data_IF_637852651913
#
_entry.id   IF_637852651913
#
_cell.length_a   1.000
_cell.length_b   1.000
_cell.length_c   1.000
_cell.angle_alpha   90.00
_cell.angle_beta   90.00
_cell.angle_gamma   90.00
#
_symmetry.space_group_name_H-M   'P 1'
#
loop_
_entity.id
_entity.type
_entity.pdbx_description
1 polymer ?
#
# COMPACT_ATOMS: atom_id res chain seq x y z
N UNK A 1 -3.67 37.98 -10.86
CA UNK A 1 -5.36 37.18 -11.12
C UNK A 1 -5.08 36.31 -9.65
N UNK A 2 -6.13 36.23 -8.97
CA UNK A 2 -6.29 35.71 -7.83
C UNK A 2 -7.30 34.53 -7.99
N UNK A 3 -6.00 33.04 -7.82
CA UNK A 3 -6.61 31.87 -7.54
C UNK A 3 -7.39 31.54 -6.15
N UNK A 4 -8.55 30.97 -6.50
CA UNK A 4 -9.50 30.62 -5.82
C UNK A 4 -9.47 29.05 -5.42
N UNK A 5 -8.08 28.56 -4.80
CA UNK A 5 -8.57 27.08 -4.42
C UNK A 5 -9.37 26.72 -3.11
N UNK A 6 -10.23 25.65 -3.43
CA UNK A 6 -10.82 24.78 -2.79
C UNK A 6 -10.37 23.84 -1.71
N UNK A 7 -10.52 23.63 -0.68
CA UNK A 7 -9.98 22.85 0.19
C UNK A 7 -10.74 21.44 -0.22
N UNK A 8 -9.92 19.72 0.09
CA UNK A 8 -10.79 18.80 -0.21
C UNK A 8 -11.06 18.70 0.96
N UNK A 9 -12.28 18.22 0.91
CA UNK A 9 -12.83 17.48 2.19
C UNK A 9 -12.88 16.52 2.45
N UNK A 10 -12.01 15.42 1.34
CA UNK A 10 -11.91 13.89 1.70
C UNK A 10 -9.96 13.77 2.32
N UNK A 11 -9.10 14.99 2.12
CA UNK A 11 -8.28 15.07 2.17
C UNK A 11 -7.43 16.69 2.53
N UNK A 12 -7.33 16.99 3.53
CA UNK A 12 -7.00 18.43 4.14
C UNK A 12 -5.84 19.13 3.34
N UNK A 13 -4.96 18.10 3.55
CA UNK A 13 -3.65 18.07 2.66
C UNK A 13 -3.83 19.30 1.02
N UNK A 14 -4.97 18.97 0.72
CA UNK A 14 -5.14 18.58 -0.80
C UNK A 14 -5.95 20.16 -1.10
N UNK A 15 -5.55 21.03 -2.09
CA UNK A 15 -6.48 22.06 -2.47
C UNK A 15 -6.62 22.11 -4.12
N UNK A 16 -7.36 22.43 -4.47
CA UNK A 16 -7.89 22.30 -6.01
C UNK A 16 -8.29 23.45 -6.58
N UNK A 17 -8.06 23.48 -7.63
CA UNK A 17 -8.31 25.15 -8.42
C UNK A 17 -9.11 24.69 -9.96
N UNK A 18 -10.14 23.95 -10.12
CA UNK A 18 -10.85 23.27 -10.91
C UNK A 18 -11.33 24.14 -12.41
N UNK A 19 -11.05 25.09 -12.60
CA UNK A 19 -10.62 26.17 -13.69
C UNK A 19 -10.08 25.91 -14.48
N UNK A 20 -8.55 25.22 -13.82
CA UNK A 20 -7.55 25.25 -14.63
C UNK A 20 -6.81 23.87 -14.48
N UNK A 21 -7.23 22.64 -13.61
CA UNK A 21 -7.03 21.73 -13.10
C UNK A 21 -5.83 21.48 -12.37
N UNK A 22 -5.25 22.41 -11.73
CA UNK A 22 -4.35 22.84 -10.90
C UNK A 22 -4.70 22.03 -9.78
N UNK A 23 -3.65 21.44 -8.80
CA UNK A 23 -3.76 20.57 -7.30
C UNK A 23 -2.47 21.19 -6.77
N UNK A 24 -2.97 21.45 -5.48
CA UNK A 24 -1.25 21.68 -4.27
C UNK A 24 -1.79 20.62 -3.45
N UNK A 25 -0.79 19.73 -3.02
CA UNK A 25 -0.29 19.14 -1.94
C UNK A 25 0.21 19.86 -1.03
N UNK A 26 0.03 20.00 0.41
CA UNK A 26 0.44 20.40 1.26
C UNK A 26 0.91 19.79 2.74
N UNK A 27 1.98 19.73 2.77
CA UNK A 27 2.50 18.24 3.52
C UNK A 27 3.65 19.69 5.10
N UNK A 28 3.12 20.17 6.14
CA UNK A 28 3.60 20.74 6.85
C UNK A 28 4.67 22.08 5.95
N UNK A 29 5.47 21.85 6.12
CA UNK A 29 6.95 22.43 5.17
C UNK A 29 6.70 22.62 3.49
N UNK A 30 6.42 21.46 3.39
CA UNK A 30 6.30 20.99 2.24
C UNK A 30 5.70 21.01 1.22
N UNK A 31 5.58 21.29 -0.53
CA UNK A 31 4.42 21.61 -1.35
C UNK A 31 4.74 21.41 -2.16
N UNK A 32 3.69 20.45 -2.86
CA UNK A 32 4.39 19.45 -4.24
C UNK A 32 2.85 20.41 -5.12
N UNK A 33 2.88 20.87 -6.55
CA UNK A 33 2.49 21.56 -7.35
C UNK A 33 1.73 20.67 -8.38
N UNK A 34 0.57 20.52 -9.11
CA UNK A 34 0.50 19.85 -10.25
C UNK A 34 -0.25 20.99 -11.35
N UNK A 35 0.04 21.62 -12.27
CA UNK A 35 -0.15 22.08 -13.07
C UNK A 35 -0.86 21.10 -14.62
N UNK A 36 -1.86 22.20 -15.64
CA UNK A 36 -1.78 21.75 -16.84
C UNK A 36 -0.05 21.96 -17.60
N UNK A 37 0.26 23.54 -17.69
CA UNK A 37 0.86 24.04 -18.07
C UNK A 37 2.13 24.71 -17.31
N UNK A 38 3.44 24.87 -17.55
CA UNK A 38 4.26 25.45 -16.78
C UNK A 38 4.32 26.90 -16.26
N UNK A 39 3.41 27.84 -17.38
CA UNK A 39 3.16 29.07 -17.19
C UNK A 39 2.06 28.94 -16.00
N UNK A 40 1.45 28.28 -15.51
CA UNK A 40 0.45 27.97 -14.28
C UNK A 40 1.25 27.51 -13.00
N UNK A 41 2.00 26.80 -12.85
CA UNK A 41 3.41 26.39 -12.32
C UNK A 41 3.68 27.97 -11.47
N UNK A 42 4.09 28.67 -12.61
CA UNK A 42 5.14 29.77 -12.62
C UNK A 42 4.50 30.88 -11.98
N UNK A 43 3.12 31.44 -12.42
CA UNK A 43 2.31 31.95 -12.16
C UNK A 43 1.87 31.76 -10.43
N UNK A 44 1.43 30.43 -10.05
CA UNK A 44 1.59 30.14 -8.55
C UNK A 44 2.97 30.33 -7.49
N UNK A 45 3.88 29.60 -7.94
CA UNK A 45 5.36 30.08 -7.37
C UNK A 45 5.86 31.40 -7.01
N UNK A 46 5.35 32.81 -8.29
CA UNK A 46 5.80 33.72 -7.85
C UNK A 46 4.67 34.35 -6.69
N UNK A 47 3.57 34.06 -6.93
CA UNK A 47 2.56 34.68 -5.98
C UNK A 47 2.52 34.02 -4.69
N UNK A 48 3.19 32.58 -4.28
CA UNK A 48 3.68 31.82 -3.25
C UNK A 48 4.80 32.46 -2.74
N UNK A 49 5.90 33.03 -3.45
CA UNK A 49 7.06 33.56 -2.98
C UNK A 49 6.45 34.94 -2.56
N UNK A 50 6.02 35.56 -2.93
CA UNK A 50 5.68 37.37 -2.53
C UNK A 50 4.40 36.72 -1.13
N UNK A 51 4.15 35.81 -0.94
CA UNK A 51 3.38 35.81 0.44
C UNK A 51 4.25 35.04 1.58
N UNK A 52 5.54 33.97 1.43
CA UNK A 52 6.08 33.37 1.60
C UNK A 52 7.72 32.90 1.67
N UNK A 53 8.37 33.29 2.44
CA UNK A 53 9.83 32.37 1.98
C UNK A 53 9.82 31.19 1.58
N UNK A 54 10.06 30.77 0.39
CA UNK A 54 9.95 29.94 0.08
C UNK A 54 11.13 29.44 -0.86
N UNK A 55 11.57 28.08 -1.49
CA UNK A 55 12.22 27.76 -2.43
C UNK A 55 11.78 26.97 -3.36
N UNK A 56 12.04 27.08 -4.42
CA UNK A 56 11.70 26.15 -5.68
C UNK A 56 12.78 25.39 -5.77
N UNK A 57 12.02 24.11 -5.78
CA UNK A 57 13.15 22.75 -5.58
C UNK A 57 12.75 22.24 -7.21
N UNK A 58 12.38 22.73 -8.00
CA UNK A 58 12.12 22.46 -9.43
C UNK A 58 11.21 20.98 -9.49
N UNK A 59 11.45 20.67 -10.72
CA UNK A 59 10.60 19.10 -10.83
C UNK A 59 10.72 18.25 -9.88
N UNK A 60 9.75 17.48 -9.42
CA UNK A 60 9.36 16.74 -8.36
C UNK A 60 10.05 15.50 -9.10
N UNK A 61 11.09 14.92 -7.87
CA UNK A 61 12.71 13.94 -7.64
C UNK A 61 12.16 13.16 -6.58
N UNK A 62 11.98 13.87 -5.44
CA UNK A 62 12.09 13.15 -4.11
C UNK A 62 10.74 13.81 -3.29
N UNK A 63 10.03 12.86 -2.41
CA UNK A 63 8.90 13.14 -1.73
C UNK A 63 8.92 12.81 -0.41
N UNK A 64 8.91 13.48 0.67
CA UNK A 64 8.35 12.67 2.25
C UNK A 64 9.67 11.45 2.09
N UNK A 65 11.03 11.22 1.93
CA UNK A 65 11.93 10.23 1.48
C UNK A 65 11.43 9.57 0.95
N UNK A 66 10.90 9.55 0.00
CA UNK A 66 10.50 8.69 -1.66
C UNK A 66 11.12 9.50 -2.86
N UNK A 67 11.90 8.54 -3.52
CA UNK A 67 12.39 8.90 -4.85
C UNK A 67 11.30 8.25 -6.11
N UNK A 68 11.31 10.23 -6.48
CA UNK A 68 10.39 9.30 -7.97
C UNK A 68 10.90 9.61 -9.07
N UNK A 69 10.46 9.14 -9.64
CA UNK A 69 11.16 8.85 -11.19
C UNK A 69 9.77 8.67 -12.14
N UNK A 70 9.59 10.09 -13.45
CA UNK A 70 8.97 9.87 -13.64
C UNK A 70 9.23 9.78 -15.15
N UNK A 71 9.02 8.74 -16.07
CA UNK A 71 9.14 8.57 -17.45
C UNK A 71 8.05 8.83 -18.54
N UNK A 72 8.13 10.11 -19.00
CA UNK A 72 7.40 10.75 -19.83
C UNK A 72 6.52 9.84 -21.31
N UNK A 73 7.68 9.32 -21.98
CA UNK A 73 8.20 8.37 -22.94
C UNK A 73 7.58 7.03 -22.62
N UNK A 74 7.59 6.51 -21.66
CA UNK A 74 6.65 5.32 -21.74
C UNK A 74 5.65 5.60 -20.65
N UNK A 75 5.19 6.60 -19.99
CA UNK A 75 3.97 6.96 -19.58
C UNK A 75 4.05 6.26 -18.14
N UNK A 76 5.43 6.04 -17.44
CA UNK A 76 5.37 5.40 -16.90
C UNK A 76 6.09 6.40 -15.74
N UNK A 77 5.25 6.22 -14.11
CA UNK A 77 5.64 6.82 -12.62
C UNK A 77 6.38 5.69 -12.06
N UNK A 78 7.66 5.59 -11.29
CA UNK A 78 8.06 4.78 -10.46
C UNK A 78 8.42 6.06 -9.17
N UNK A 79 8.48 5.08 -8.10
CA UNK A 79 8.26 5.54 -6.41
C UNK A 79 8.69 4.54 -5.83
N UNK A 80 10.56 4.96 -4.99
CA UNK A 80 10.52 3.76 -4.09
C UNK A 80 11.68 4.75 -2.96
N UNK A 81 11.93 3.72 -2.53
CA UNK A 81 12.65 4.41 -1.10
C UNK A 81 14.45 3.76 -1.03
N UNK A 82 14.80 3.61 -1.84
CA UNK A 82 16.56 2.64 -2.08
C UNK A 82 17.39 4.10 -1.30
N UNK A 83 17.71 5.30 -1.31
CA UNK A 83 18.42 6.15 -0.13
C UNK A 83 17.97 5.74 1.20
N UNK A 84 16.49 5.53 1.40
CA UNK A 84 16.19 4.78 3.33
C UNK A 84 16.27 3.45 3.17
N UNK A 85 16.28 2.74 2.38
CA UNK A 85 16.46 0.99 2.57
C UNK A 85 18.56 1.44 2.75
N UNK A 86 18.79 1.80 2.05
CA UNK A 86 20.26 2.13 2.18
C UNK A 86 20.77 2.18 3.60
N UNK A 87 20.35 3.57 3.92
CA UNK A 87 20.54 3.82 5.34
C UNK A 87 20.14 3.31 6.23
N UNK A 88 19.22 2.40 6.36
CA UNK A 88 18.43 1.45 7.44
C UNK A 88 19.42 0.02 7.75
N UNK A 89 19.55 -0.33 6.31
CA UNK A 89 20.83 -1.26 6.54
C UNK A 89 22.39 -0.91 6.75
N UNK A 90 22.43 0.16 6.58
CA UNK A 90 23.72 0.62 7.18
C UNK A 90 23.75 0.93 8.58
N UNK A 91 22.50 1.43 9.00
CA UNK A 91 22.64 1.81 10.98
C UNK A 91 22.57 0.45 11.31
N UNK A 92 21.43 -0.74 10.44
CA UNK A 92 21.74 -2.07 11.50
C UNK A 92 22.82 -2.77 10.88
N UNK A 93 23.88 -2.62 10.56
CA UNK A 93 25.13 -3.61 10.07
C UNK A 93 24.46 -4.39 9.17
N UNK A 94 23.62 -3.83 8.60
CA UNK A 94 22.98 -5.31 7.79
C UNK A 94 23.85 -5.13 5.93
N UNK A 95 24.00 -4.22 5.54
CA UNK A 95 24.66 -4.16 4.64
C UNK A 95 25.85 -4.72 4.37
N UNK A 96 25.86 -5.53 2.72
CA UNK A 96 26.60 -6.60 2.39
C UNK A 96 26.25 -7.60 3.58
N UNK A 97 24.96 -8.02 3.80
CA UNK A 97 24.42 -9.40 4.11
C UNK A 97 24.00 -10.25 3.12
N UNK A 98 24.42 -11.55 3.62
CA UNK A 98 23.32 -12.96 2.87
C UNK A 98 21.88 -12.48 2.35
N UNK A 99 21.87 -12.04 0.72
CA UNK A 99 20.49 -11.81 0.54
C UNK A 99 19.70 -12.91 1.25
N UNK A 100 18.37 -12.63 1.15
CA UNK A 100 17.17 -13.89 1.15
C UNK A 100 16.07 -13.61 0.55
N UNK A 101 15.64 -14.35 -0.33
CA UNK A 101 14.38 -14.55 -1.48
C UNK A 101 13.15 -14.04 -0.91
N UNK A 102 12.94 -14.46 0.31
CA UNK A 102 11.71 -13.71 1.09
C UNK A 102 11.80 -13.22 2.48
N UNK A 103 10.69 -12.05 2.85
CA UNK A 103 10.73 -11.40 3.81
C UNK A 103 10.50 -12.34 5.59
N UNK A 104 10.22 -13.95 4.97
CA UNK A 104 9.59 -14.62 6.14
C UNK A 104 9.69 -15.66 5.73
N UNK A 105 10.13 -16.89 6.30
CA UNK A 105 9.41 -18.18 6.30
C UNK A 105 8.33 -18.45 6.41
N UNK A 106 7.98 -19.00 5.88
CA UNK A 106 6.32 -19.57 6.26
C UNK A 106 6.15 -20.81 7.36
N UNK A 107 7.24 -21.51 7.52
CA UNK A 107 7.06 -22.47 8.77
C UNK A 107 7.66 -21.58 10.19
N UNK A 108 7.91 -19.94 10.24
CA UNK A 108 8.12 -19.83 11.11
C UNK A 108 7.32 -19.23 12.31
N UNK A 109 7.61 -20.31 13.21
CA UNK A 109 6.74 -19.95 14.61
C UNK A 109 7.42 -19.17 15.63
N UNK A 110 6.71 -17.89 15.75
CA UNK A 110 7.52 -17.02 17.43
C UNK A 110 5.77 -17.22 18.45
N UNK A 111 6.91 -17.55 19.54
CA UNK A 111 5.76 -17.60 20.53
C UNK A 111 6.44 -16.98 21.30
N UNK A 112 5.49 -16.27 22.91
CA UNK A 112 6.11 -15.81 23.61
C UNK A 112 6.76 -16.40 24.42
N UNK A 113 7.77 -16.51 25.05
CA UNK A 113 8.51 -17.43 26.26
C UNK A 113 7.02 -17.11 27.25
N UNK A 114 6.86 -18.32 27.73
CA UNK A 114 6.43 -18.70 29.23
C UNK A 114 6.93 -18.49 30.45
N UNK A 115 8.46 -18.82 30.10
CA UNK A 115 9.26 -19.12 31.17
C UNK A 115 10.84 -18.81 31.02
N UNK A 116 11.05 -17.70 31.60
CA UNK A 116 12.28 -17.09 32.29
C UNK A 116 13.37 -18.08 32.22
N UNK A 117 13.81 -19.52 32.05
CA UNK A 117 14.46 -20.35 32.98
C UNK A 117 15.43 -20.62 31.76
N UNK A 118 16.02 -20.25 30.96
CA UNK A 118 17.03 -20.70 30.43
C UNK A 118 17.98 -19.78 30.42
N UNK A 119 19.05 -19.63 31.29
CA UNK A 119 20.11 -19.27 30.72
C UNK A 119 20.91 -19.40 29.54
N UNK A 120 20.43 -18.56 28.86
CA UNK A 120 21.03 -18.33 27.48
C UNK A 120 22.51 -17.19 27.76
N UNK A 121 23.81 -17.30 27.09
CA UNK A 121 24.68 -16.40 27.31
C UNK A 121 23.97 -15.14 26.67
N UNK A 122 24.72 -14.06 27.83
CA UNK A 122 24.64 -12.45 27.43
C UNK A 122 25.02 -12.25 26.21
N UNK A 123 25.65 -12.92 25.30
CA UNK A 123 25.84 -12.02 23.92
C UNK A 123 24.53 -12.17 23.48
N UNK A 124 23.54 -13.26 23.40
CA UNK A 124 22.21 -12.83 22.40
C UNK A 124 21.49 -12.34 23.06
N UNK A 125 21.69 -11.44 24.02
CA UNK A 125 20.47 -10.61 24.27
C UNK A 125 20.39 -8.93 23.57
N UNK A 126 19.67 -9.51 23.09
CA UNK A 126 19.04 -8.06 21.88
C UNK A 126 18.54 -6.65 22.58
N UNK A 127 19.22 -5.58 22.70
CA UNK A 127 18.98 -4.04 23.66
C UNK A 127 17.45 -4.27 23.13
N UNK A 128 16.96 -3.46 24.07
CA UNK A 128 15.13 -2.69 23.73
C UNK A 128 15.55 -1.71 22.59
N UNK A 129 16.54 -1.02 22.51
CA UNK A 129 16.36 -0.15 21.95
C UNK A 129 16.84 -0.54 20.76
N UNK A 130 17.61 -1.30 20.38
CA UNK A 130 18.20 -1.44 18.73
C UNK A 130 17.29 -2.28 18.78
N UNK A 131 16.17 -3.30 18.90
CA UNK A 131 15.25 -3.65 18.67
C UNK A 131 14.18 -3.32 17.94
N UNK A 132 13.20 -2.06 19.02
CA UNK A 132 12.67 -0.97 18.50
C UNK A 132 13.24 -0.23 17.75
N UNK A 133 14.50 0.31 17.45
CA UNK A 133 14.82 0.92 16.40
C UNK A 133 14.50 0.55 14.97
N UNK A 134 14.89 -0.78 15.21
CA UNK A 134 14.89 -1.54 14.00
C UNK A 134 13.63 -2.21 13.29
N UNK A 135 12.31 -2.35 14.17
CA UNK A 135 11.28 -2.45 13.80
C UNK A 135 10.66 -1.17 13.26
N UNK A 136 10.75 -0.22 14.02
CA UNK A 136 10.33 0.81 13.84
C UNK A 136 11.31 1.49 12.58
N UNK A 137 12.16 1.13 12.14
CA UNK A 137 12.91 1.73 10.65
C UNK A 137 12.17 0.46 9.26
N UNK A 138 12.01 -0.71 9.46
CA UNK A 138 10.54 -1.60 8.74
C UNK A 138 9.53 -1.24 8.72
N UNK A 139 9.31 -0.92 9.60
CA UNK A 139 7.63 -0.46 9.42
C UNK A 139 7.86 1.03 8.62
N UNK A 140 8.32 1.57 8.68
CA UNK A 140 8.52 2.99 7.98
C UNK A 140 9.09 2.62 5.90
N UNK A 141 9.77 1.65 5.99
CA UNK A 141 9.74 1.35 5.02
C UNK A 141 8.34 0.50 4.18
N UNK A 142 7.41 -0.51 5.24
CA UNK A 142 6.94 -1.00 4.62
C UNK A 142 5.36 0.21 4.34
N UNK A 143 5.10 1.02 5.43
CA UNK A 143 4.14 1.97 5.03
C UNK A 143 4.57 2.90 3.63
N UNK A 144 5.83 3.17 3.37
CA UNK A 144 6.50 4.06 2.34
C UNK A 144 5.94 3.15 0.63
N UNK A 145 7.10 2.41 0.34
CA UNK A 145 6.94 1.43 -0.68
C UNK A 145 7.41 0.02 -0.46
N UNK A 146 7.23 -0.52 0.45
CA UNK A 146 7.78 -1.89 0.25
C UNK A 146 6.59 -2.53 1.07
N UNK A 147 5.15 -2.44 1.18
CA UNK A 147 3.99 -3.68 1.33
C UNK A 147 4.26 -4.81 1.56
N UNK A 148 5.24 -5.41 0.93
CA UNK A 148 5.17 -6.64 0.34
C UNK A 148 6.06 -7.47 2.11
N UNK A 149 6.32 -6.50 2.69
CA UNK A 149 7.15 -6.78 4.34
C UNK A 149 6.09 -6.87 5.17
N UNK A 150 5.16 -6.26 5.12
CA UNK A 150 3.87 -5.44 5.58
C UNK A 150 3.65 -7.09 7.09
N UNK A 151 3.40 -8.58 6.90
CA UNK A 151 3.12 -9.40 7.49
C UNK A 151 4.21 -9.84 8.21
N UNK A 152 5.56 -10.01 7.81
CA UNK A 152 7.00 -10.06 8.67
C UNK A 152 7.17 -8.85 9.17
N UNK A 153 6.68 -7.92 9.26
CA UNK A 153 7.03 -6.84 10.11
C UNK A 153 5.77 -6.45 11.38
N UNK A 154 4.86 -6.58 10.90
CA UNK A 154 3.37 -7.20 11.75
C UNK A 154 3.46 -8.07 13.08
N UNK A 155 4.26 -9.31 12.67
CA UNK A 155 4.84 -10.32 12.89
C UNK A 155 5.68 -10.19 14.40
N UNK A 156 7.03 -9.46 13.59
CA UNK A 156 7.63 -9.03 14.61
C UNK A 156 7.50 -7.73 15.78
N UNK A 157 6.63 -6.82 15.02
CA UNK A 157 6.50 -5.52 15.64
C UNK A 157 5.34 -6.65 17.64
N UNK A 158 4.80 -8.04 17.27
CA UNK A 158 4.14 -8.17 18.42
C UNK A 158 5.23 -8.36 19.56
N UNK A 159 5.86 -8.39 19.70
CA UNK A 159 7.30 -8.73 20.38
C UNK A 159 8.15 -7.72 20.95
N UNK A 160 7.69 -6.07 20.81
CA UNK A 160 8.50 -5.19 20.71
C UNK A 160 8.43 -4.74 22.41
N UNK A 161 8.39 -5.54 23.57
CA UNK A 161 8.07 -5.60 25.20
C UNK A 161 8.77 -6.72 25.30
N UNK A 162 8.64 -8.13 24.53
CA UNK A 162 9.06 -9.36 24.74
C UNK A 162 9.77 -9.88 23.88
N UNK A 163 10.94 -9.36 23.57
CA UNK A 163 11.79 -10.08 22.34
C UNK A 163 12.86 -10.90 22.80
N UNK A 164 13.10 -11.50 22.11
CA UNK A 164 13.75 -13.29 22.08
C UNK A 164 15.20 -13.13 21.00
N UNK A 165 15.86 -13.78 21.07
CA UNK A 165 17.03 -13.97 19.90
C UNK A 165 15.84 -14.64 18.43
N UNK A 166 15.22 -15.15 18.39
CA UNK A 166 14.59 -15.79 17.51
C UNK A 166 13.97 -14.60 16.77
N UNK A 167 13.18 -13.89 17.27
CA UNK A 167 12.24 -12.43 16.95
C UNK A 167 13.53 -11.77 16.67
N UNK A 168 14.52 -11.71 17.05
CA UNK A 168 15.45 -10.92 16.24
C UNK A 168 16.14 -11.68 14.65
N UNK A 169 16.17 -12.55 14.60
CA UNK A 169 16.86 -13.83 13.71
C UNK A 169 15.72 -13.25 12.40
N UNK A 170 14.62 -13.04 12.73
CA UNK A 170 13.38 -12.56 11.61
C UNK A 170 13.61 -11.76 11.23
N UNK A 171 14.05 -10.17 12.12
CA UNK A 171 14.11 -9.12 12.04
C UNK A 171 15.42 -8.81 10.99
N UNK A 172 16.34 -9.84 11.43
CA UNK A 172 17.44 -9.85 10.36
C UNK A 172 17.15 -10.36 9.14
N UNK A 173 16.03 -11.67 8.76
CA UNK A 173 15.80 -11.50 7.66
C UNK A 173 14.93 -11.06 6.75
N UNK A 174 13.98 -10.08 7.58
CA UNK A 174 13.44 -8.50 6.93
C UNK A 174 14.67 -8.08 6.38
N UNK A 175 15.77 -7.38 7.04
CA UNK A 175 16.80 -6.50 6.51
C UNK A 175 17.51 -7.20 5.10
N UNK A 176 17.95 -8.79 5.41
CA UNK A 176 18.20 -9.67 4.36
C UNK A 176 17.70 -9.38 3.01
N UNK A 177 16.68 -9.40 3.04
CA UNK A 177 15.36 -9.57 2.01
C UNK A 177 15.14 -8.10 1.36
N UNK A 178 15.27 -7.05 2.30
CA UNK A 178 15.28 -5.41 1.82
C UNK A 178 16.59 -5.39 0.82
N UNK A 179 17.92 -6.01 1.56
CA UNK A 179 18.94 -6.17 0.94
C UNK A 179 19.29 -6.47 -0.71
N UNK A 180 18.30 -7.46 -0.79
CA UNK A 180 18.35 -8.46 -2.16
C UNK A 180 17.48 -7.69 -3.04
N UNK A 181 16.25 -6.75 -2.50
CA UNK A 181 15.55 -5.93 -3.34
C UNK A 181 15.94 -4.78 -2.77
N UNK A 182 16.71 -4.23 -2.66
CA UNK A 182 17.17 -2.82 -2.48
C UNK A 182 16.63 -2.26 -3.91
N UNK A 183 17.24 -2.77 -4.83
CA UNK A 183 16.63 -1.94 -6.41
C UNK A 183 15.05 -2.01 -6.28
N UNK A 184 14.08 -2.77 -6.10
CA UNK A 184 12.94 -2.61 -5.98
C UNK A 184 12.22 -1.63 -6.85
N UNK A 185 11.19 -1.13 -7.40
CA UNK A 185 10.66 -0.01 -7.81
C UNK A 185 8.96 -0.50 -7.70
N UNK A 186 7.84 0.36 -7.02
CA UNK A 186 6.69 0.66 -7.24
C UNK A 186 6.25 1.43 -8.55
N UNK A 187 5.53 0.40 -9.39
CA UNK A 187 5.44 1.17 -11.01
C UNK A 187 3.81 1.39 -10.84
N UNK A 188 4.19 2.82 -11.72
CA UNK A 188 2.29 2.95 -11.89
C UNK A 188 2.58 3.06 -13.36
N UNK A 189 1.57 2.48 -14.34
CA UNK A 189 0.92 2.84 -15.86
C UNK A 189 -0.04 3.28 -15.71
N UNK A 190 -0.53 4.26 -16.54
CA UNK A 190 -2.06 4.48 -16.89
C UNK A 190 -2.67 3.40 -17.23
N UNK A 191 -3.74 2.53 -16.82
CA UNK A 191 -4.35 1.95 -17.33
C UNK A 191 -6.28 2.17 -16.77
N UNK A 192 -5.92 3.21 -16.31
CA UNK A 192 -7.50 3.60 -15.42
C UNK A 192 -8.21 2.36 -14.59
N UNK A 193 -8.04 1.83 -13.95
CA UNK A 193 -8.37 1.01 -13.63
C UNK A 193 -7.97 0.83 -12.07
N UNK A 194 -9.84 0.90 -11.19
CA UNK A 194 -9.51 0.51 -9.35
C UNK A 194 -9.85 -0.76 -9.29
N UNK A 195 -8.69 -2.06 -8.58
CA UNK A 195 -8.86 -2.78 -8.64
C UNK A 195 -8.97 -3.00 -6.97
N UNK A 196 -9.53 -3.50 -5.54
CA UNK A 196 -9.23 -4.15 -4.43
C UNK A 196 -9.24 -5.48 -4.66
N UNK A 197 -7.90 -5.94 -3.17
CA UNK A 197 -7.60 -7.14 -3.01
C UNK A 197 -8.09 -7.50 -1.04
N UNK A 198 -9.17 -7.85 -0.80
CA UNK A 198 -8.99 -8.18 0.35
C UNK A 198 -9.05 -9.63 1.19
N UNK A 199 -8.35 -10.05 1.50
CA UNK A 199 -7.91 -11.43 2.55
C UNK A 199 -8.06 -11.20 4.40
N UNK A 200 -8.68 -12.11 4.80
CA UNK A 200 -8.88 -12.21 6.20
C UNK A 200 -8.27 -13.56 6.93
N UNK A 201 -6.48 -13.83 6.96
CA UNK A 201 -6.47 -15.14 7.53
C UNK A 201 -6.92 -15.17 8.93
N UNK A 202 -7.24 -16.54 9.21
CA UNK A 202 -7.62 -16.88 10.64
C UNK A 202 -6.14 -17.72 11.47
N UNK A 203 -5.46 -16.60 12.32
CA UNK A 203 -5.12 -16.45 12.79
C UNK A 203 -5.06 -18.19 13.86
N UNK A 204 -4.63 -19.70 13.57
CA UNK A 204 -4.63 -20.55 14.52
C UNK A 204 -4.32 -20.63 16.01
N UNK A 205 -3.75 -19.28 16.56
CA UNK A 205 -3.11 -19.27 17.65
C UNK A 205 -4.00 -19.09 19.11
N UNK A 206 -3.57 -19.06 20.07
CA UNK A 206 -3.94 -18.73 21.58
C UNK A 206 -5.14 -17.28 21.20
N UNK A 207 -4.35 -16.65 20.43
CA UNK A 207 -5.58 -15.30 20.63
C UNK A 207 -6.82 -15.68 20.01
N UNK A 208 -6.89 -16.55 18.97
CA UNK A 208 -8.43 -16.67 17.89
C UNK A 208 -8.60 -15.38 17.05
N UNK A 209 -7.49 -14.51 17.02
CA UNK A 209 -7.72 -13.03 16.43
C UNK A 209 -7.13 -13.13 14.66
N UNK A 210 -8.16 -12.80 14.05
CA UNK A 210 -8.07 -13.12 12.39
C UNK A 210 -6.91 -11.30 11.93
N UNK A 211 -6.06 -11.50 11.45
CA UNK A 211 -5.58 -10.88 10.52
C UNK A 211 -6.02 -10.64 9.08
N UNK A 212 -6.40 -9.38 8.42
CA UNK A 212 -6.86 -9.12 7.60
C UNK A 212 -5.78 -8.00 6.81
N UNK A 213 -6.17 -8.21 5.97
CA UNK A 213 -5.52 -7.47 4.82
C UNK A 213 -5.78 -7.16 3.42
N UNK A 214 -5.17 -5.69 3.09
CA UNK A 214 -5.74 -5.32 1.51
C UNK A 214 -5.11 -4.54 0.85
N UNK A 215 -5.49 -4.02 -0.15
CA UNK A 215 -4.68 -3.51 -1.55
C UNK A 215 -5.23 -2.68 -2.41
N UNK A 216 -5.36 -1.61 -2.87
CA UNK A 216 -6.10 -1.42 -3.92
C UNK A 216 -4.80 -0.85 -5.26
N UNK A 217 -5.01 -1.20 -6.39
CA UNK A 217 -4.07 -1.07 -7.24
C UNK A 217 -4.42 0.10 -7.89
N UNK A 218 -4.32 1.22 -7.90
CA UNK A 218 -4.50 2.31 -9.40
C UNK A 218 -3.41 2.21 -10.00
N UNK A 219 -3.27 2.51 -11.52
CA UNK A 219 -2.65 1.96 -12.31
C UNK A 219 -1.54 1.13 -12.30
N UNK A 220 -1.94 0.41 -12.31
CA UNK A 220 -1.33 -1.33 -11.79
C UNK A 220 -0.52 -1.03 -10.54
N UNK A 221 0.00 0.19 -9.52
CA UNK A 221 0.54 0.12 -8.71
C UNK A 221 -0.15 0.16 -7.45
N UNK A 222 0.45 -0.59 -6.14
CA UNK A 222 -0.36 -0.88 -5.02
C UNK A 222 -0.22 0.23 -4.34
N UNK A 223 -1.66 1.01 -4.08
CA UNK A 223 -1.98 2.07 -2.87
C UNK A 223 -2.43 1.67 -1.91
N UNK A 224 -2.44 2.25 -0.89
CA UNK A 224 -3.20 2.34 0.26
C UNK A 224 -3.48 0.91 0.79
N UNK A 225 -2.17 0.08 0.71
CA UNK A 225 -1.86 -1.73 1.75
C UNK A 225 -2.08 -1.38 3.02
N UNK A 226 -2.94 -2.13 3.62
CA UNK A 226 -3.15 -2.34 5.07
C UNK A 226 -2.76 -4.27 5.63
N UNK A 227 -1.96 -3.99 7.11
CA UNK A 227 -2.11 -5.77 7.11
C UNK A 227 -2.47 -5.01 8.61
N UNK A 228 -3.47 -5.70 9.49
CA UNK A 228 -3.93 -5.45 10.53
C UNK A 228 -4.31 -6.85 11.07
N UNK A 229 -4.18 -6.58 12.68
CA UNK A 229 -5.04 -7.83 13.79
C UNK A 229 -6.45 -6.95 13.61
N UNK A 230 -7.34 -8.01 13.82
CA UNK A 230 -8.57 -7.48 14.02
C UNK A 230 -8.90 -7.42 15.50
N UNK A 231 -9.70 -6.48 15.36
CA UNK A 231 -10.33 -6.50 17.06
C UNK A 231 -11.30 -7.55 17.90
N UNK A 232 -12.44 -7.51 16.75
CA UNK A 232 -13.26 -8.87 17.18
C UNK A 232 -12.91 -10.24 16.87
N UNK A 233 -13.19 -10.79 18.16
CA UNK A 233 -13.59 -12.17 18.00
C UNK A 233 -14.73 -12.70 17.05
N UNK A 234 -14.19 -13.50 15.89
CA UNK A 234 -15.58 -13.78 15.18
C UNK A 234 -15.45 -15.02 15.83
N UNK A 235 -17.08 -15.69 16.01
CA UNK A 235 -17.64 -16.54 16.29
C UNK A 235 -17.89 -17.63 15.28
N UNK A 236 -17.89 -17.18 14.23
CA UNK A 236 -17.98 -18.11 12.58
C UNK A 236 -17.20 -17.59 11.68
N UNK A 237 -16.53 -18.31 10.84
CA UNK A 237 -15.12 -18.04 10.01
C UNK A 237 -16.03 -17.11 8.95
N UNK A 238 -16.94 -17.51 8.67
CA UNK A 238 -18.03 -16.73 7.58
C UNK A 238 -18.18 -15.06 7.84
N UNK A 239 -18.94 -15.28 8.99
CA UNK A 239 -19.41 -14.05 9.74
C UNK A 239 -17.97 -12.99 9.81
N UNK A 240 -16.54 -13.36 10.29
CA UNK A 240 -15.25 -12.76 10.39
C UNK A 240 -15.07 -12.43 9.33
N UNK A 241 -14.65 -13.50 8.00
CA UNK A 241 -14.20 -13.01 7.19
C UNK A 241 -15.15 -11.74 5.87
N UNK A 242 -16.44 -11.55 6.43
CA UNK A 242 -17.35 -10.51 5.99
C UNK A 242 -17.00 -9.39 6.96
N UNK A 243 -16.91 -9.44 7.92
CA UNK A 243 -16.90 -7.72 8.58
C UNK A 243 -15.23 -7.77 8.25
N UNK A 244 -14.31 -8.17 7.81
CA UNK A 244 -13.42 -8.34 7.17
C UNK A 244 -13.48 -7.21 5.95
N UNK A 245 -14.44 -7.55 5.18
CA UNK A 245 -14.61 -6.84 3.76
C UNK A 245 -14.35 -5.05 4.04
N UNK A 246 -15.46 -5.01 5.39
CA UNK A 246 -15.80 -3.29 5.59
C UNK A 246 -15.17 -2.93 5.59
N UNK A 247 -13.77 -2.84 6.13
CA UNK A 247 -12.81 -1.84 6.09
C UNK A 247 -12.33 -1.49 4.50
N UNK A 248 -11.58 -2.47 3.84
CA UNK A 248 -11.59 -2.30 2.21
C UNK A 248 -12.34 -1.79 1.37
N UNK A 249 -13.97 -1.77 1.74
CA UNK A 249 -15.16 -1.37 0.93
C UNK A 249 -14.95 0.27 1.58
N UNK A 250 -14.70 0.57 2.89
CA UNK A 250 -14.64 1.77 2.85
C UNK A 250 -13.83 2.68 2.55
N UNK A 251 -12.39 2.49 2.38
CA UNK A 251 -11.34 2.95 2.18
C UNK A 251 -11.08 2.82 0.38
N UNK A 252 -12.14 1.74 -0.45
CA UNK A 252 -11.96 2.13 -1.76
C UNK A 252 -13.41 3.60 -2.23
N UNK A 253 -14.45 2.84 -1.17
CA UNK A 253 -15.13 4.49 -1.08
C UNK A 253 -14.53 5.77 -1.27
N UNK A 254 -13.98 6.14 -0.32
CA UNK A 254 -12.91 6.92 0.21
C UNK A 254 -12.01 7.49 -1.17
N UNK A 255 -11.52 6.46 -1.84
CA UNK A 255 -10.21 6.74 -2.64
C UNK A 255 -11.49 7.32 -3.98
N UNK A 256 -12.43 6.56 -3.92
CA UNK A 256 -13.27 6.69 -5.00
C UNK A 256 -13.27 8.18 -5.01
N UNK A 257 -14.10 8.80 -3.88
CA UNK A 257 -14.53 10.53 -3.48
C UNK A 257 -13.26 11.61 -3.72
N UNK A 258 -11.91 10.63 -3.17
CA UNK A 258 -10.47 11.20 -3.47
C UNK A 258 -10.12 11.60 -4.92
N UNK A 259 -10.40 10.15 -6.02
CA UNK A 259 -9.96 10.10 -7.33
C UNK A 259 -11.00 11.63 -8.22
N UNK A 260 -12.32 11.64 -7.70
CA UNK A 260 -13.30 12.00 -8.22
C UNK A 260 -13.00 13.21 -7.98
N UNK A 261 -13.26 14.22 -7.20
CA UNK A 261 -12.97 15.34 -6.42
C UNK A 261 -11.41 15.76 -7.06
N UNK A 262 -10.75 15.01 -7.30
CA UNK A 262 -9.73 15.98 -8.08
C UNK A 262 -9.69 15.18 -9.86
N UNK A 263 -10.40 15.25 -10.41
CA UNK A 263 -11.22 15.01 -11.34
C UNK A 263 -10.48 13.99 -12.09
N UNK A 264 -9.63 13.29 -11.25
CA UNK A 264 -9.51 12.01 -12.10
C UNK A 264 -9.77 10.73 -12.46
N UNK A 265 -11.52 10.81 -12.29
CA UNK A 265 -12.75 9.96 -12.06
C UNK A 265 -13.12 9.77 -13.49
N UNK A 266 -12.69 10.56 -14.66
CA UNK A 266 -13.85 10.79 -15.86
C UNK A 266 -13.60 9.66 -16.84
N UNK A 267 -12.06 8.73 -16.32
CA UNK A 267 -12.26 7.56 -17.37
C UNK A 267 -11.92 6.50 -16.96
N UNK A 268 -12.15 6.27 -15.54
CA UNK A 268 -12.90 4.95 -14.40
C UNK A 268 -13.89 4.76 -14.64
N UNK A 269 -13.97 3.09 -14.67
CA UNK A 269 -15.19 2.03 -14.39
C UNK A 269 -16.06 3.22 -13.25
N UNK A 270 -17.42 3.10 -13.40
CA UNK A 270 -18.15 3.66 -12.68
C UNK A 270 -18.70 3.07 -10.79
N UNK A 271 -18.14 1.82 -11.04
CA UNK A 271 -18.17 0.52 -10.56
C UNK A 271 -16.75 -0.39 -10.07
N UNK A 272 -16.31 0.18 -8.81
CA UNK A 272 -15.01 -0.66 -8.41
C UNK A 272 -15.23 -2.00 -8.25
N UNK A 273 -14.27 -2.78 -8.26
CA UNK A 273 -14.44 -3.86 -8.04
C UNK A 273 -13.43 -4.65 -7.15
N UNK A 274 -13.49 -5.36 -6.09
CA UNK A 274 -13.46 -5.53 -4.89
C UNK A 274 -13.07 -7.29 -4.77
N UNK A 275 -11.62 -7.69 -5.18
CA UNK A 275 -11.41 -9.24 -5.22
C UNK A 275 -11.25 -9.36 -3.55
N UNK A 276 -11.86 -10.79 -3.52
CA UNK A 276 -11.96 -11.65 -2.35
C UNK A 276 -12.43 -13.24 -2.71
N UNK A 277 -11.45 -13.93 -1.38
CA UNK A 277 -11.26 -15.30 -1.69
C UNK A 277 -12.53 -16.21 -0.82
N UNK A 278 -13.26 -15.64 -0.61
CA UNK A 278 -14.82 -16.15 0.18
C UNK A 278 -16.04 -15.90 -0.19
N UNK A 279 -16.35 -17.13 -1.03
CA UNK A 279 -17.74 -17.36 -1.56
C UNK A 279 -18.61 -16.85 -0.44
N UNK A 280 -18.20 -17.52 0.77
CA UNK A 280 -19.64 -17.13 1.34
C UNK A 280 -19.83 -15.43 1.99
N UNK A 281 -18.67 -15.16 2.14
CA UNK A 281 -18.73 -13.02 2.10
C UNK A 281 -19.54 -12.56 0.81
N UNK A 282 -19.16 -12.98 -0.38
CA UNK A 282 -20.47 -12.62 -1.75
C UNK A 282 -21.19 -12.88 -1.93
N UNK A 283 -21.86 -14.76 -1.30
CA UNK A 283 -23.28 -14.94 -1.13
C UNK A 283 -23.83 -14.04 -0.02
N UNK A 284 -23.73 -13.70 1.30
CA UNK A 284 -24.05 -12.90 2.09
C UNK A 284 -24.14 -11.32 1.29
N UNK A 285 -23.48 -10.61 0.20
CA UNK A 285 -23.95 -9.57 -0.22
C UNK A 285 -25.16 -9.52 -0.99
N UNK A 286 -25.54 -10.76 -1.75
CA UNK A 286 -26.28 -10.63 -2.72
C UNK A 286 -27.53 -11.84 -2.55
N UNK A 287 -27.21 -12.28 -1.36
CA UNK A 287 -28.78 -12.73 -0.77
C UNK A 287 -29.28 -12.11 0.59
N UNK A 288 -30.35 -11.52 0.57
CA UNK A 288 -31.20 -10.66 1.71
C UNK A 288 -31.90 -12.01 2.69
N UNK A 289 -31.75 -12.76 2.26
CA UNK A 289 -32.52 -13.72 3.35
C UNK A 289 -31.80 -14.34 4.50
N UNK A 290 -30.45 -14.06 4.48
CA UNK A 290 -29.44 -14.43 5.68
C UNK A 290 -29.40 -13.61 7.22
N UNK A 291 -30.43 -12.51 6.88
CA UNK A 291 -30.20 -11.80 7.99
C UNK A 291 -30.94 -11.66 9.23
N UNK A 292 -31.49 -12.43 9.11
CA UNK A 292 -32.26 -12.93 10.40
C UNK A 292 -31.78 -13.37 11.67
N UNK A 293 -30.04 -14.02 11.57
CA UNK A 293 -29.63 -14.55 12.61
C UNK A 293 -28.06 -13.50 13.56
N UNK A 294 -28.20 -12.18 13.43
CA UNK A 294 -27.06 -11.30 13.92
C UNK A 294 -27.68 -9.74 14.56
N UNK A 295 -28.22 -9.59 15.19
CA UNK A 295 -28.79 -8.38 15.40
C UNK A 295 -27.55 -7.54 16.44
N UNK A 296 -26.45 -7.88 16.58
CA UNK A 296 -25.92 -7.35 16.65
C UNK A 296 -24.26 -7.34 15.60
N UNK A 297 -24.55 -7.18 14.43
CA UNK A 297 -23.94 -7.08 13.75
C UNK A 297 -24.55 -6.08 12.37
N UNK A 298 -25.37 -6.16 12.49
CA UNK A 298 -27.11 -5.57 11.60
C UNK A 298 -26.02 -4.03 10.98
N UNK A 299 -25.60 -3.31 11.80
CA UNK A 299 -25.24 -1.86 10.93
C UNK A 299 -24.01 -2.06 10.17
N UNK A 300 -22.93 -3.41 10.27
CA UNK A 300 -22.11 -3.47 9.55
C UNK A 300 -22.55 -4.21 8.08
N UNK A 301 -23.77 -5.32 8.30
CA UNK A 301 -23.92 -5.77 7.24
C UNK A 301 -24.88 -4.33 6.24
N UNK A 302 -25.62 -3.69 6.66
CA UNK A 302 -26.39 -2.57 6.06
C UNK A 302 -25.34 -1.64 5.20
N UNK A 303 -24.35 -1.67 5.97
CA UNK A 303 -23.25 -0.51 5.22
C UNK A 303 -22.77 -1.33 4.06
N UNK A 304 -22.36 -2.54 3.86
CA UNK A 304 -21.73 -3.52 3.03
C UNK A 304 -22.81 -3.45 1.71
N UNK A 305 -23.75 -3.93 2.44
CA UNK A 305 -25.38 -4.12 1.11
C UNK A 305 -25.39 -3.02 0.79
N UNK A 306 -25.58 -1.88 1.29
CA UNK A 306 -26.11 -0.88 1.04
C UNK A 306 -25.10 -0.13 -0.35
N UNK A 307 -23.94 -0.89 0.06
CA UNK A 307 -22.70 0.10 -1.19
C UNK A 307 -22.85 -1.07 -2.40
N UNK A 308 -22.82 -2.15 -2.23
CA UNK A 308 -23.25 -3.01 -3.28
C UNK A 308 -24.40 -2.84 -4.12
N UNK A 309 -25.31 -2.95 -3.50
CA UNK A 309 -27.04 -2.87 -4.24
C UNK A 309 -27.18 -1.16 -4.76
N UNK A 310 -26.57 0.47 -4.31
CA UNK A 310 -25.97 1.18 -5.34
C UNK A 310 -24.99 0.87 -5.97
N UNK A 311 -25.01 -0.55 -6.88
CA UNK A 311 -23.75 -0.53 -7.64
C UNK A 311 -22.51 0.27 -7.66
N UNK A 312 -21.92 0.64 -6.49
CA UNK A 312 -20.59 1.31 -5.88
C UNK A 312 -19.49 0.76 -6.26
N UNK A 313 -19.63 -1.07 -5.52
CA UNK A 313 -18.87 -1.51 -5.15
C UNK A 313 -19.49 -3.23 -5.65
N UNK A 314 -18.60 -4.49 -6.92
CA UNK A 314 -18.61 -5.00 -7.29
C UNK A 314 -17.52 -6.09 -6.25
N UNK A 315 -18.32 -7.24 -5.59
CA UNK A 315 -17.63 -8.39 -4.83
C UNK A 315 -17.01 -9.41 -6.13
N UNK A 316 -16.00 -9.77 -6.22
CA UNK A 316 -15.73 -10.80 -7.13
C UNK A 316 -15.20 -11.90 -6.31
N UNK A 317 -15.15 -13.34 -6.72
CA UNK A 317 -14.53 -13.94 -6.41
C UNK A 317 -13.28 -13.90 -6.68
N UNK A 318 -12.12 -14.25 -6.13
CA UNK A 318 -10.32 -14.68 -6.29
C UNK A 318 -10.22 -15.57 -5.86
N UNK A 319 -9.35 -16.52 -7.10
CA UNK A 319 -8.97 -17.76 -6.59
C UNK A 319 -7.75 -17.32 -5.63
N UNK A 320 -6.94 -18.35 -4.68
CA UNK A 320 -6.11 -17.77 -4.09
C UNK A 320 -4.86 -18.12 -4.31
N UNK A 321 -4.74 -18.51 -5.39
CA UNK A 321 -3.58 -18.23 -6.27
C UNK A 321 -3.55 -17.05 -6.67
N UNK A 322 -4.38 -16.38 -7.47
CA UNK A 322 -4.48 -14.74 -7.88
C UNK A 322 -4.60 -13.63 -6.46
N UNK A 323 -4.94 -13.73 -5.83
CA UNK A 323 -5.07 -13.50 -4.18
C UNK A 323 -3.99 -12.36 -3.66
N UNK A 324 -3.75 -11.29 -3.82
CA UNK A 324 -2.99 -10.68 -3.72
C UNK A 324 -2.85 -9.65 -2.73
N UNK A 325 -3.73 -10.09 -1.94
CA UNK A 325 -3.61 -9.44 -0.43
C UNK A 325 -3.25 -10.72 0.29
N UNK A 326 -3.12 -11.27 0.18
CA UNK A 326 -2.13 -13.10 1.24
C UNK A 326 -0.99 -12.51 1.45
N UNK A 327 -0.13 -11.64 0.83
CA UNK A 327 1.32 -11.02 0.77
C UNK A 327 1.12 -10.06 2.13
N UNK A 328 -0.16 -9.33 2.32
CA UNK A 328 -0.30 -8.83 3.47
C UNK A 328 -0.80 -9.42 4.96
N UNK A 329 -1.35 -10.83 4.68
CA UNK A 329 -1.64 -11.78 6.03
C UNK A 329 -1.31 -12.78 6.56
N UNK A 330 -0.36 -13.47 5.31
CA UNK A 330 0.31 -14.77 5.88
C UNK A 330 2.01 -14.69 5.17
N UNK A 331 2.59 -15.61 5.79
CA UNK A 331 3.89 -15.97 5.11
C UNK A 331 3.47 -17.18 3.84
N UNK A 332 4.24 -16.54 2.53
CA UNK A 332 4.30 -17.07 1.51
C UNK A 332 5.51 -17.68 1.31
N UNK A 333 5.01 -19.07 0.43
CA UNK A 333 6.40 -19.36 -0.41
C UNK A 333 6.92 -18.50 -1.31
N UNK A 334 8.45 -18.84 -1.64
CA UNK A 334 9.07 -18.24 -2.42
C UNK A 334 7.96 -17.77 -4.03
N UNK A 335 7.60 -18.53 -4.68
CA UNK A 335 6.62 -18.52 -6.01
C UNK A 335 5.79 -17.69 -5.77
N UNK A 336 4.89 -17.96 -4.69
CA UNK A 336 3.66 -16.98 -4.22
C UNK A 336 4.29 -15.90 -3.91
N UNK A 337 5.26 -15.62 -2.93
CA UNK A 337 5.33 -14.58 -2.72
C UNK A 337 6.41 -13.28 -3.71
N UNK A 338 6.79 -13.92 -4.46
CA UNK A 338 7.16 -13.14 -5.87
C UNK A 338 6.27 -12.95 -6.65
N UNK A 339 5.15 -13.64 -7.43
CA UNK A 339 3.80 -13.34 -8.22
C UNK A 339 3.32 -12.08 -7.54
N UNK A 340 2.78 -12.47 -5.98
CA UNK A 340 1.83 -11.22 -5.62
C UNK A 340 2.85 -9.55 -5.51
N UNK A 341 4.37 -10.15 -5.30
CA UNK A 341 4.95 -8.94 -5.40
C UNK A 341 4.88 -8.26 -6.82
N UNK A 342 5.18 -9.11 -7.98
CA UNK A 342 4.84 -8.61 -8.93
C UNK A 342 3.75 -8.35 -9.68
N UNK A 343 2.21 -9.02 -8.95
CA UNK A 343 1.03 -8.36 -9.00
C UNK A 343 0.70 -6.99 -8.23
N UNK A 344 1.06 -6.54 -7.55
CA UNK A 344 1.52 -5.11 -6.56
C UNK A 344 2.42 -4.06 -7.45
N UNK A 345 2.98 -4.79 -8.52
CA UNK A 345 4.06 -3.54 -9.20
C UNK A 345 5.05 -3.09 -8.87
N UNK A 346 5.40 -4.10 -7.79
CA UNK A 346 6.89 -3.69 -7.26
C UNK A 346 8.07 -4.70 -7.79
N UNK A 347 8.87 -4.35 -8.81
CA UNK A 347 9.46 -4.98 -9.87
C UNK A 347 11.01 -4.66 -9.93
N UNK A 348 12.08 -5.48 -9.84
CA UNK A 348 13.47 -5.17 -9.87
C UNK A 348 13.77 -4.25 -11.10
N UNK A 349 14.64 -2.85 -10.92
CA UNK A 349 15.16 -2.22 -11.45
C UNK A 349 16.54 -2.51 -12.03
N UNK A 350 17.12 -2.71 -13.08
CA UNK A 350 18.52 -2.36 -13.48
C UNK A 350 18.79 -1.30 -13.45
N UNK A 351 20.19 -1.16 -13.42
CA UNK A 351 20.59 0.20 -13.84
C UNK A 351 20.51 0.65 -15.44
N UNK A 352 19.73 0.31 -16.48
CA UNK A 352 20.07 0.55 -17.83
C UNK A 352 18.25 0.26 -18.09
N UNK A 353 17.74 0.30 -17.42
CA UNK A 353 16.11 0.21 -17.67
C UNK A 353 15.46 -0.65 -16.57
N UNK A 354 13.86 -0.73 -16.98
CA UNK A 354 12.92 -1.41 -16.50
C UNK A 354 12.84 -3.09 -16.84
N UNK A 355 13.32 -3.74 -16.50
CA UNK A 355 13.57 -5.50 -16.81
C UNK A 355 12.17 -6.04 -16.18
N UNK A 356 11.24 -6.27 -17.81
CA UNK A 356 9.36 -6.88 -17.48
C UNK A 356 10.36 -8.44 -17.52
N UNK A 357 10.47 -8.79 -16.07
CA UNK A 357 10.26 -10.54 -16.07
C UNK A 357 8.54 -10.89 -16.05
N UNK A 358 7.83 -10.99 -16.62
CA UNK A 358 6.32 -11.84 -16.85
C UNK A 358 5.68 -10.80 -17.41
N UNK A 359 4.50 -11.75 -18.00
CA UNK A 359 3.64 -11.59 -19.06
C UNK A 359 2.81 -10.85 -18.51
N UNK A 360 2.80 -9.35 -19.02
CA UNK A 360 1.84 -8.48 -18.64
C UNK A 360 1.11 -8.28 -19.85
N UNK A 361 -0.07 -8.68 -19.93
CA UNK A 361 -1.02 -8.74 -21.33
C UNK A 361 -1.09 -7.03 -21.36
N UNK A 362 -0.20 -6.54 -23.00
CA UNK A 362 -0.52 -5.19 -22.87
C UNK A 362 -1.79 -5.10 -23.94
N UNK A 363 -2.68 -4.16 -23.33
CA UNK A 363 -3.80 -4.23 -24.17
C UNK A 363 -3.28 -2.76 -24.47
N UNK A 364 -3.09 -2.80 -25.99
CA UNK A 364 -2.79 -1.64 -26.98
C UNK A 364 -4.10 -0.93 -27.34
N UNK A 365 -4.51 -0.48 -27.15
CA UNK A 365 -6.01 0.49 -27.66
C UNK A 365 -6.67 1.01 -26.60
N UNK A 366 -6.70 2.22 -26.13
CA UNK A 366 -7.37 3.08 -25.81
C UNK A 366 -7.61 4.22 -26.50
N UNK A 367 -8.40 4.59 -27.51
CA UNK A 367 -8.94 5.99 -28.14
C UNK A 367 -9.35 6.59 -27.21
N UNK A 368 -8.69 8.07 -27.15
CA UNK A 368 -9.22 9.17 -25.93
C UNK A 368 -8.68 9.43 -24.70
N UNK A 369 -7.63 9.29 -24.37
CA UNK A 369 -7.02 10.25 -23.53
C UNK A 369 -6.90 11.48 -24.05
N UNK A 370 -8.13 12.29 -24.12
CA UNK A 370 -7.48 14.02 -24.47
C UNK A 370 -6.39 14.03 -23.56
N UNK A 371 -5.40 14.61 -24.24
CA UNK A 371 -4.25 15.34 -24.26
C UNK A 371 -3.88 15.62 -22.76
N UNK A 372 -3.12 14.83 -21.98
CA UNK A 372 -2.01 15.39 -20.77
C UNK A 372 -1.18 15.22 -21.80
N UNK A 373 -0.88 15.68 -23.12
CA UNK A 373 0.44 16.04 -23.52
C UNK A 373 1.05 17.87 -23.18
N UNK A 374 1.84 17.54 -22.61
CA UNK A 374 3.05 18.16 -22.18
C UNK A 374 3.95 18.66 -23.24
N UNK A 375 4.00 19.77 -23.94
CA UNK A 375 4.43 19.81 -24.84
C UNK A 375 5.72 20.60 -24.63
N UNK A 376 6.90 19.86 -24.54
CA UNK A 376 8.05 20.37 -24.34
C UNK A 376 8.72 21.30 -25.66
N UNK A 377 8.74 22.28 -25.56
CA UNK A 377 9.19 23.18 -26.07
C UNK A 377 10.47 22.58 -26.60
N UNK A 378 10.90 22.29 -27.65
CA UNK A 378 12.11 21.81 -28.51
C UNK A 378 12.66 23.73 -28.47
N UNK A 379 13.97 23.55 -27.67
CA UNK A 379 15.26 23.70 -28.03
C UNK A 379 16.13 22.90 -27.11
#
# INVERSE_FOLDING_TARGET
MQYQFIRSTQDYSLYIYYGQKMIVLVYVDDLVLRAAGMEDVSCINDALAEACEMTDLGKLQTFLGLDIVRDRSHVLLTIDQPSYINRILKRHGMHNSHPSDTSLDPNTQLQKSSTSTTHKPDNEKVSLEIYQSAVGSLMYAMLGMRPNIATSVGLVSKFNQAREWEHWMVVKCIFRYLEATSNDRSQFEINNNIGGYSDADWESGQARKSIGGYGFLVNGGVISPTSKKHSVIAVLNKVAKYIATRQPMKEMIWLRILLDGIGAFRHIDPMSQLNADNDGAIDFTQNPEYHTHTKHIDIQYHYIWDQVTAKKIHLEYCASSDMVADILTMALELVAHHNHRQAMSIVQCNKYGIVREGRVRVFTRVPYLGQWYYTDGAD
#
